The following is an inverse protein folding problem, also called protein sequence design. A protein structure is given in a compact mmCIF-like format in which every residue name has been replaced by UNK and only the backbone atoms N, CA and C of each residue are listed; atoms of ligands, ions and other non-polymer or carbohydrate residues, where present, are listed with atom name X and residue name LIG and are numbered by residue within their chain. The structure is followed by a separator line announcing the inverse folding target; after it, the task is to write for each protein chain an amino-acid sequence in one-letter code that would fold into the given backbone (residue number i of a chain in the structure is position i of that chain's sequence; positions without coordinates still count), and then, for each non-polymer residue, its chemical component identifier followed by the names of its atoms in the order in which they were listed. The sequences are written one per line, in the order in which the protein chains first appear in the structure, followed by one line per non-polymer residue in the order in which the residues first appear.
data_IF_467150648399
#
_entry.id   IF_467150648399
#
_cell.length_a   1.000
_cell.length_b   1.000
_cell.length_c   1.000
_cell.angle_alpha   90.00
_cell.angle_beta   90.00
_cell.angle_gamma   90.00
#
_symmetry.space_group_name_H-M   'P 1'
#
loop_
_entity.id
_entity.type
_entity.pdbx_description
1 polymer ?
#
# COMPACT_ATOMS: atom_id res chain seq x y z
N UNK A 1 19.34 -14.94 -6.34
CA UNK A 1 17.93 -14.56 -4.96
C UNK A 1 17.50 -13.50 -6.27
N UNK A 2 15.72 -12.89 -5.72
CA UNK A 2 15.25 -12.12 -6.37
C UNK A 2 15.30 -10.67 -5.94
N UNK A 3 16.16 -10.52 -5.19
CA UNK A 3 16.10 -9.03 -4.42
C UNK A 3 16.63 -8.13 -5.49
N UNK A 4 17.92 -8.72 -6.43
CA UNK A 4 18.52 -8.04 -7.10
C UNK A 4 17.76 -7.13 -8.68
N UNK A 5 16.52 -8.24 -8.87
CA UNK A 5 15.70 -7.57 -10.21
C UNK A 5 14.57 -6.63 -9.23
N UNK A 6 14.46 -5.61 -7.82
CA UNK A 6 13.98 -5.14 -7.27
C UNK A 6 13.73 -3.90 -8.35
N UNK A 7 14.78 -3.65 -8.97
CA UNK A 7 14.73 -2.33 -9.48
C UNK A 7 13.61 -2.32 -10.74
N UNK A 8 14.13 -3.51 -11.75
CA UNK A 8 12.90 -3.77 -12.43
C UNK A 8 11.73 -3.72 -12.32
N UNK A 9 11.55 -5.15 -11.27
CA UNK A 9 10.51 -4.84 -11.34
C UNK A 9 9.36 -3.76 -10.84
N UNK A 10 9.85 -3.22 -9.43
CA UNK A 10 9.09 -1.51 -9.75
C UNK A 10 9.02 -0.59 -11.10
N UNK A 11 9.89 -0.32 -11.82
CA UNK A 11 9.47 -0.06 -13.16
C UNK A 11 8.24 -0.41 -13.92
N UNK A 12 8.37 -1.88 -14.21
CA UNK A 12 7.36 -2.59 -14.72
C UNK A 12 6.04 -2.15 -13.97
N UNK A 13 5.99 -2.69 -12.50
CA UNK A 13 4.69 -2.54 -12.39
C UNK A 13 3.76 -0.39 -11.96
N UNK A 14 5.18 -0.28 -12.09
CA UNK A 14 5.19 1.18 -11.93
C UNK A 14 4.44 1.63 -13.48
N UNK A 15 5.20 1.32 -14.35
CA UNK A 15 4.25 1.56 -15.69
C UNK A 15 3.16 0.91 -16.05
N UNK A 16 2.94 -0.54 -15.71
CA UNK A 16 1.65 -0.87 -15.74
C UNK A 16 0.00 0.03 -14.87
N UNK A 17 0.76 0.62 -13.83
CA UNK A 17 -0.38 1.33 -13.07
C UNK A 17 -0.57 2.85 -13.69
N UNK A 18 0.49 3.18 -14.31
CA UNK A 18 0.64 4.73 -14.83
C UNK A 18 -0.51 3.96 -16.67
N UNK A 19 -0.42 2.99 -16.93
CA UNK A 19 -0.89 2.92 -18.15
C UNK A 19 -2.13 2.02 -17.97
N UNK A 20 -3.03 2.41 -16.60
CA UNK A 20 -4.32 1.60 -16.16
C UNK A 20 -4.34 0.04 -15.89
N UNK A 21 -3.26 -0.75 -16.69
CA UNK A 21 -3.35 -2.17 -16.81
C UNK A 21 -3.12 -2.51 -15.21
N UNK A 22 -2.34 -1.92 -14.32
CA UNK A 22 -2.60 -2.63 -12.61
C UNK A 22 -3.80 -1.57 -12.06
N UNK A 23 -4.86 -2.27 -11.82
CA UNK A 23 -5.51 -1.46 -10.88
C UNK A 23 -5.65 -2.00 -9.42
N UNK A 24 -4.71 -1.34 -8.75
CA UNK A 24 -4.62 -1.69 -7.07
C UNK A 24 -5.76 -0.72 -6.06
N UNK A 25 -5.86 -1.32 -4.94
CA UNK A 25 -7.01 -0.78 -3.91
C UNK A 25 -6.21 -0.88 -2.76
N UNK A 26 -6.78 0.25 -1.54
CA UNK A 26 -5.53 0.41 -0.88
C UNK A 26 -6.67 1.07 0.49
N UNK A 27 -6.63 0.99 1.85
CA UNK A 27 -7.39 1.19 2.69
C UNK A 27 -6.40 2.11 3.67
N UNK A 28 -6.89 3.63 3.48
CA UNK A 28 -5.80 4.13 4.28
C UNK A 28 -6.66 4.95 5.95
N UNK A 29 -5.88 4.09 6.56
CA UNK A 29 -5.98 4.56 7.93
C UNK A 29 -5.02 6.21 8.23
N UNK A 30 -6.23 6.91 9.68
CA UNK A 30 -5.31 8.47 9.45
C UNK A 30 -4.51 8.29 11.09
N UNK A 31 -3.26 8.95 11.27
CA UNK A 31 -3.05 8.70 12.39
C UNK A 31 -1.92 7.43 13.13
N UNK A 32 -1.10 7.29 13.43
CA UNK A 32 -0.11 6.65 13.66
C UNK A 32 -0.72 6.23 15.05
N UNK A 33 -1.29 7.10 15.74
CA UNK A 33 -1.61 6.62 17.29
C UNK A 33 -2.83 5.27 16.95
N UNK A 34 -3.38 5.91 15.76
CA UNK A 34 -4.53 4.46 15.29
C UNK A 34 -4.12 3.35 14.92
N UNK A 35 -2.76 3.30 14.29
CA UNK A 35 -2.49 2.08 13.80
C UNK A 35 -2.43 0.66 14.06
N UNK A 36 -2.57 0.55 15.31
CA UNK A 36 -2.33 -0.97 16.47
C UNK A 36 -4.12 -1.01 15.80
N UNK A 37 -5.34 -0.35 15.84
CA UNK A 37 -6.38 -0.93 15.41
C UNK A 37 -6.41 -1.13 13.77
N UNK A 38 -6.28 -0.24 13.19
CA UNK A 38 -5.84 -0.75 11.84
C UNK A 38 -5.88 -2.03 11.47
N UNK A 39 -4.42 -2.56 12.34
CA UNK A 39 -3.63 -3.69 12.04
C UNK A 39 -4.30 -4.39 12.45
N UNK A 40 -4.97 -4.45 13.42
CA UNK A 40 -5.74 -5.43 13.99
C UNK A 40 -7.25 -5.71 13.27
N UNK A 41 -7.62 -4.43 12.76
CA UNK A 41 -8.60 -4.63 11.22
C UNK A 41 -8.37 -5.34 10.35
N UNK A 42 -7.02 -5.35 10.13
CA UNK A 42 -6.23 -6.35 9.04
C UNK A 42 -6.42 -7.13 9.16
N UNK A 43 -5.61 -7.96 10.06
CA UNK A 43 -5.95 -9.32 10.36
C UNK A 43 -7.13 -10.23 10.96
N UNK A 44 -8.36 -8.71 10.63
CA UNK A 44 -9.90 -9.51 10.82
C UNK A 44 -10.58 -9.78 9.43
N UNK A 45 -9.67 -9.10 8.84
CA UNK A 45 -9.90 -9.28 6.85
C UNK A 45 -11.09 -7.55 6.78
N UNK A 46 -10.92 -7.10 7.28
CA UNK A 46 -11.71 -5.76 7.72
C UNK A 46 -11.36 -4.31 6.70
N UNK A 47 -9.97 -4.78 6.16
CA UNK A 47 -9.26 -3.47 5.00
C UNK A 47 -9.36 -4.47 3.28
N UNK A 48 -9.64 -3.96 2.69
CA UNK A 48 -9.68 -3.83 1.13
C UNK A 48 -7.93 -3.56 0.57
N UNK A 49 -7.56 -4.44 0.22
CA UNK A 49 -6.36 -4.47 -0.98
C UNK A 49 -4.92 -4.12 0.79
N UNK A 50 -3.56 -2.88 0.07
CA UNK A 50 -3.09 -2.72 0.92
C UNK A 50 -3.14 -1.84 2.17
N UNK A 51 -3.30 -1.69 2.89
CA UNK A 51 -3.41 -1.22 4.77
C UNK A 51 -2.28 -0.30 4.58
N UNK A 52 -2.34 0.94 4.57
CA UNK A 52 -1.69 2.17 4.65
C UNK A 52 -2.31 2.92 6.06
N UNK A 53 -1.51 4.12 6.63
CA UNK A 53 -1.53 5.06 7.14
C UNK A 53 -1.01 6.50 7.09
N UNK A 54 -2.04 6.99 7.16
CA UNK A 54 -1.53 8.72 7.09
C UNK A 54 -1.09 9.13 8.03
N UNK A 55 0.29 9.69 7.86
CA UNK A 55 1.11 10.07 9.55
C UNK A 55 0.74 11.90 9.63
N UNK A 56 1.10 12.55 8.15
CA UNK A 56 0.55 13.66 8.26
C UNK A 56 0.34 13.98 7.09
N UNK A 57 -0.31 15.26 6.95
CA UNK A 57 -0.42 16.18 5.70
C UNK A 57 0.88 16.26 4.83
N UNK A 58 1.02 16.28 3.69
CA UNK A 58 2.30 16.78 2.58
C UNK A 58 1.80 18.81 2.32
N UNK A 59 2.67 19.04 2.80
CA UNK A 59 3.35 20.20 2.98
C UNK A 59 2.98 21.28 1.60
#
# INVERSE_FOLDING_TARGET
EWHDRWVEATRQLGSWVQDGRLKYRESVGIGLENAPEYFRGMLKGKNFGKQLIKVADED
#
